data_IF_730452035020
#
_entry.id   IF_730452035020
#
_cell.length_a   1.000
_cell.length_b   1.000
_cell.length_c   1.000
_cell.angle_alpha   90.00
_cell.angle_beta   90.00
_cell.angle_gamma   90.00
#
_symmetry.space_group_name_H-M   'P 1'
#
loop_
_entity.id
_entity.type
_entity.pdbx_description
1 polymer ?
#
# COMPACT_ATOMS: atom_id res chain seq x y z
N UNK A 1 -31.22 6.53 -42.33
CA UNK A 1 -29.93 6.13 -41.71
C UNK A 1 -29.87 6.32 -40.15
N UNK A 2 -29.62 4.73 -39.86
CA UNK A 2 -29.79 4.91 -38.53
C UNK A 2 -28.54 5.74 -37.49
N UNK A 3 -28.60 6.29 -36.67
CA UNK A 3 -28.20 6.91 -35.82
C UNK A 3 -27.48 5.99 -34.93
N UNK A 4 -26.15 5.36 -34.77
CA UNK A 4 -25.89 4.94 -33.77
C UNK A 4 -26.07 5.53 -32.08
N UNK A 5 -26.65 4.54 -31.42
CA UNK A 5 -26.85 5.17 -30.23
C UNK A 5 -24.91 4.93 -29.40
N UNK A 6 -25.26 6.79 -29.09
CA UNK A 6 -24.00 6.95 -28.33
C UNK A 6 -24.32 5.97 -26.66
N UNK A 7 -24.02 4.81 -26.75
CA UNK A 7 -23.65 4.38 -25.46
C UNK A 7 -23.34 4.92 -24.02
N UNK A 8 -24.50 5.45 -23.28
CA UNK A 8 -24.17 6.32 -22.21
C UNK A 8 -24.27 5.37 -21.53
N UNK A 9 -23.36 4.64 -20.56
CA UNK A 9 -23.09 3.74 -19.69
C UNK A 9 -21.90 4.11 -18.65
N UNK A 10 -22.04 4.22 -17.52
CA UNK A 10 -21.68 4.48 -16.85
C UNK A 10 -21.14 5.83 -15.90
N UNK A 11 -21.46 6.35 -14.50
CA UNK A 11 -20.65 7.33 -13.91
C UNK A 11 -19.67 6.35 -13.53
N UNK A 12 -18.87 6.89 -13.97
CA UNK A 12 -17.34 5.92 -13.31
C UNK A 12 -15.99 6.79 -14.21
N UNK A 13 -15.53 7.98 -12.94
CA UNK A 13 -14.43 8.68 -13.40
C UNK A 13 -13.72 8.22 -14.08
N UNK A 14 -13.32 8.28 -15.33
CA UNK A 14 -12.38 7.94 -15.96
C UNK A 14 -11.08 7.73 -15.79
N UNK A 15 -10.43 7.39 -15.16
CA UNK A 15 -8.76 7.25 -14.83
C UNK A 15 -8.44 8.52 -15.72
N UNK A 16 -7.66 9.51 -15.76
CA UNK A 16 -6.84 10.19 -16.40
C UNK A 16 -5.95 9.27 -17.04
N UNK A 17 -5.59 9.74 -18.57
CA UNK A 17 -4.78 8.73 -19.70
C UNK A 17 -3.61 9.33 -18.92
N UNK A 18 -2.73 10.09 -18.01
CA UNK A 18 -1.89 10.13 -17.48
C UNK A 18 -1.45 9.31 -16.06
N UNK A 19 -2.28 9.57 -15.18
CA UNK A 19 -2.58 8.46 -14.05
C UNK A 19 -2.89 6.63 -14.79
N UNK A 20 -3.45 6.63 -15.83
CA UNK A 20 -3.47 5.50 -16.50
C UNK A 20 -2.17 4.84 -16.92
N UNK A 21 -1.49 5.45 -17.79
CA UNK A 21 -0.11 5.18 -17.77
C UNK A 21 1.01 5.00 -17.03
N UNK A 22 0.25 5.77 -15.81
CA UNK A 22 1.61 5.79 -14.98
C UNK A 22 1.68 4.50 -14.12
N UNK A 23 0.01 4.18 -14.01
CA UNK A 23 -0.07 3.28 -13.31
C UNK A 23 -0.31 2.01 -13.39
N UNK A 24 -0.06 1.70 -14.97
CA UNK A 24 -0.03 0.63 -15.63
C UNK A 24 1.73 0.51 -15.63
N UNK A 25 2.84 1.38 -15.81
CA UNK A 25 3.67 1.01 -15.66
C UNK A 25 4.38 0.35 -14.59
N UNK A 26 4.53 0.68 -13.48
CA UNK A 26 4.68 0.05 -12.20
C UNK A 26 4.25 -0.06 -11.15
N UNK A 27 4.31 -1.08 -10.21
CA UNK A 27 3.49 -1.08 -8.92
C UNK A 27 4.01 0.04 -7.59
N UNK A 28 5.26 0.62 -7.98
CA UNK A 28 5.60 1.41 -7.26
C UNK A 28 4.65 3.08 -7.55
N UNK A 29 4.63 3.02 -8.63
CA UNK A 29 3.24 4.24 -9.09
C UNK A 29 2.31 4.24 -8.09
N UNK A 30 1.68 2.79 -8.16
CA UNK A 30 0.53 2.86 -7.89
C UNK A 30 0.56 2.47 -6.00
N UNK A 31 1.56 2.15 -5.73
CA UNK A 31 1.59 2.02 -4.48
C UNK A 31 2.10 3.84 -3.53
N UNK A 32 2.62 4.95 -4.59
CA UNK A 32 2.81 5.84 -3.96
C UNK A 32 1.38 6.79 -3.78
N UNK A 33 0.72 6.53 -4.74
CA UNK A 33 -0.65 7.36 -5.21
C UNK A 33 -2.01 6.42 -4.04
N UNK A 34 -2.01 7.76 -3.76
CA UNK A 34 -3.88 7.31 -2.56
C UNK A 34 -4.76 7.02 -3.76
N UNK A 35 -4.97 7.32 -4.87
CA UNK A 35 -6.07 6.87 -6.03
C UNK A 35 -5.75 5.78 -6.09
N UNK A 36 -4.97 5.39 -6.67
CA UNK A 36 -4.45 4.29 -7.26
C UNK A 36 -4.40 3.03 -6.89
N UNK A 37 -3.54 2.97 -5.10
CA UNK A 37 -4.04 2.11 -3.91
C UNK A 37 -5.78 2.37 -4.09
N UNK A 38 -6.48 2.86 -3.72
CA UNK A 38 -7.99 2.38 -3.35
C UNK A 38 -8.41 1.72 -4.98
N UNK A 39 -8.34 1.78 -6.61
CA UNK A 39 -8.48 1.55 -7.00
C UNK A 39 -8.42 -0.29 -7.32
N UNK A 40 -6.44 -0.20 -6.94
CA UNK A 40 -6.05 -1.50 -6.45
C UNK A 40 -6.69 -2.22 -5.21
N UNK A 41 -7.23 -2.00 -4.36
CA UNK A 41 -7.90 -2.65 -3.38
C UNK A 41 -9.19 -2.57 -3.42
N UNK A 42 -9.60 -2.10 -4.26
CA UNK A 42 -11.05 -2.45 -5.40
C UNK A 42 -11.33 -3.42 -6.12
N UNK A 43 -9.83 -3.43 -6.25
CA UNK A 43 -9.80 -4.80 -7.70
C UNK A 43 -9.34 -5.77 -6.38
N UNK A 44 -8.50 -5.79 -5.43
CA UNK A 44 -8.12 -7.23 -4.99
C UNK A 44 -9.47 -7.68 -4.36
N UNK A 45 -10.39 -6.56 -3.70
CA UNK A 45 -11.39 -6.90 -3.22
C UNK A 45 -12.31 -7.49 -4.21
N UNK A 46 -12.86 -7.43 -5.56
CA UNK A 46 -14.12 -7.57 -6.37
C UNK A 46 -13.35 -9.20 -6.58
N UNK A 47 -11.82 -9.56 -6.61
CA UNK A 47 -11.27 -10.53 -6.99
C UNK A 47 -11.04 -11.56 -6.08
N UNK A 48 -11.69 -11.17 -4.53
CA UNK A 48 -11.12 -12.55 -3.44
C UNK A 48 -9.61 -12.48 -3.17
N UNK A 49 -9.44 -11.79 -3.30
CA UNK A 49 -7.61 -10.87 -3.16
C UNK A 49 -7.45 -11.04 -1.94
N UNK A 50 -8.17 -11.30 -0.86
CA UNK A 50 -7.81 -11.22 0.79
C UNK A 50 -6.45 -11.38 1.22
N UNK A 51 -5.41 -12.01 1.01
CA UNK A 51 -4.21 -12.51 1.30
C UNK A 51 -3.43 -10.81 0.56
N UNK A 52 -3.25 -10.26 -0.62
CA UNK A 52 -2.89 -9.30 -1.33
C UNK A 52 -3.93 -8.00 -0.83
N UNK A 53 -5.28 -7.94 -0.04
CA UNK A 53 -5.73 -6.72 0.62
C UNK A 53 -4.97 -6.57 1.57
N UNK A 54 -4.37 -7.40 2.52
CA UNK A 54 -4.15 -7.26 3.50
C UNK A 54 -2.45 -7.10 3.50
N UNK A 55 -1.63 -7.68 2.54
CA UNK A 55 -0.95 -6.67 2.45
C UNK A 55 -0.51 -5.24 1.99
N UNK A 56 -1.79 -5.55 1.16
CA UNK A 56 -2.11 -3.66 0.64
C UNK A 56 -1.82 -2.40 1.86
N UNK A 57 -3.02 -3.44 2.80
CA UNK A 57 -3.38 -2.44 4.27
C UNK A 57 -1.85 -2.35 5.14
N UNK A 58 -1.20 -3.57 4.64
CA UNK A 58 -0.05 -3.64 5.96
C UNK A 58 0.98 -2.57 5.40
N UNK A 59 1.00 -2.63 4.00
CA UNK A 59 2.16 -1.50 3.38
C UNK A 59 1.38 -0.04 3.83
N UNK A 60 0.35 0.30 3.54
CA UNK A 60 0.05 1.62 4.16
C UNK A 60 0.10 1.97 5.44
N UNK A 61 0.00 0.82 6.67
CA UNK A 61 0.25 1.43 7.70
C UNK A 61 1.68 1.77 7.91
N UNK A 62 2.55 1.02 7.30
CA UNK A 62 4.00 0.95 7.18
C UNK A 62 4.51 2.79 6.65
N UNK A 63 3.82 3.45 5.67
CA UNK A 63 4.00 4.05 5.34
C UNK A 63 3.55 5.40 6.09
N UNK A 64 2.05 5.43 6.88
CA UNK A 64 1.57 6.28 8.35
C UNK A 64 2.82 6.51 9.21
N UNK A 65 3.17 5.28 9.65
CA UNK A 65 3.92 5.03 10.84
C UNK A 65 5.29 5.99 10.55
N UNK A 66 5.63 5.58 9.48
CA UNK A 66 6.95 6.21 8.62
C UNK A 66 7.13 7.65 8.55
N UNK A 67 5.41 8.27 7.90
CA UNK A 67 5.53 9.65 7.70
C UNK A 67 5.39 10.54 9.23
N UNK A 68 4.64 9.93 9.87
CA UNK A 68 4.06 10.94 11.54
C UNK A 68 5.13 11.49 12.16
N UNK A 69 6.74 10.84 12.16
CA UNK A 69 7.56 11.26 12.91
C UNK A 69 8.41 12.52 12.16
N UNK A 70 8.35 12.64 10.78
CA UNK A 70 8.96 13.86 9.86
C UNK A 70 8.43 15.15 10.42
N UNK A 71 7.33 15.26 10.95
CA UNK A 71 6.36 16.75 11.62
C UNK A 71 7.35 16.86 12.93
N UNK A 72 7.99 16.42 13.68
CA UNK A 72 8.75 16.73 14.95
C UNK A 72 9.79 17.53 15.20
N UNK A 73 10.35 17.30 13.87
CA UNK A 73 11.57 18.17 14.30
C UNK A 73 12.25 19.73 14.18
N UNK A 74 10.77 20.64 13.79
CA UNK A 74 11.07 21.65 13.53
C UNK A 74 11.37 22.66 14.99
N UNK A 75 11.23 22.28 15.92
CA UNK A 75 10.61 23.85 17.17
C UNK A 75 11.76 23.61 18.39
N UNK A 76 12.73 24.67 17.96
CA UNK A 76 14.01 24.31 19.07
C UNK A 76 13.91 25.18 20.23
N UNK A 77 12.62 25.76 20.96
CA UNK A 77 12.15 26.34 21.79
C UNK A 77 11.14 25.85 22.96
N UNK A 78 10.80 24.51 22.54
CA UNK A 78 9.94 24.07 23.35
C UNK A 78 10.51 22.60 24.26
N UNK A 79 10.58 23.65 25.39
CA UNK A 79 10.95 22.76 26.79
C UNK A 79 10.19 21.63 27.33
N UNK A 80 10.23 20.33 26.69
CA UNK A 80 8.97 19.33 26.88
C UNK A 80 9.40 18.24 27.13
N UNK A 81 10.65 17.67 27.82
CA UNK A 81 10.76 16.41 27.64
C UNK A 81 9.43 15.13 27.71
N UNK A 82 8.49 15.97 28.49
CA UNK A 82 7.62 14.79 28.46
C UNK A 82 7.17 14.50 26.84
N UNK A 83 6.73 15.70 26.51
CA UNK A 83 6.18 15.87 24.79
C UNK A 83 6.94 14.29 23.84
N UNK A 84 8.08 14.32 24.13
CA UNK A 84 9.09 13.53 23.32
C UNK A 84 8.91 12.07 24.02
N UNK A 85 8.49 11.88 25.02
CA UNK A 85 8.65 10.81 25.56
C UNK A 85 6.87 9.88 25.22
N UNK A 86 6.12 10.60 25.14
CA UNK A 86 4.59 10.62 24.69
C UNK A 86 4.46 10.02 23.34
N UNK A 87 5.35 10.31 22.47
CA UNK A 87 5.60 10.32 20.91
C UNK A 87 5.95 8.97 20.87
N UNK A 88 7.47 8.78 21.29
CA UNK A 88 7.68 7.83 21.54
C UNK A 88 7.07 6.32 22.22
N UNK A 89 6.61 6.60 22.97
CA UNK A 89 5.67 5.27 23.65
C UNK A 89 4.79 5.45 22.47
N UNK A 90 3.50 6.47 21.97
CA UNK A 90 2.96 6.16 20.68
C UNK A 90 3.38 5.46 19.88
N UNK A 91 4.56 5.75 18.73
CA UNK A 91 5.16 5.01 17.95
C UNK A 91 5.66 3.41 18.30
N UNK A 92 6.39 3.56 19.83
CA UNK A 92 6.47 1.83 19.72
C UNK A 92 4.86 1.22 20.24
N UNK A 93 3.99 1.43 20.11
CA UNK A 93 2.99 0.94 20.48
C UNK A 93 2.02 0.15 19.02
N UNK A 94 2.18 1.68 18.00
CA UNK A 94 1.96 1.54 16.62
C UNK A 94 2.74 0.72 16.09
N UNK A 95 4.02 0.71 16.30
CA UNK A 95 5.07 -0.41 15.30
C UNK A 95 4.55 -1.81 15.75
N UNK A 96 4.36 -1.89 17.55
CA UNK A 96 3.98 -2.76 18.02
C UNK A 96 2.84 -3.91 17.63
N UNK A 97 1.56 -3.05 17.07
CA UNK A 97 0.63 -3.39 16.70
C UNK A 97 0.60 -3.75 15.04
N UNK A 98 1.54 -2.45 14.38
CA UNK A 98 1.63 -3.40 13.04
C UNK A 98 2.55 -4.63 13.16
N UNK A 99 3.24 -5.15 13.49
CA UNK A 99 3.85 -6.60 13.44
C UNK A 99 2.82 -7.34 14.18
N UNK A 100 1.89 -7.62 14.89
CA UNK A 100 0.77 -8.59 15.00
C UNK A 100 0.28 -8.07 13.84
N UNK A 101 -0.52 -7.17 13.46
CA UNK A 101 -1.22 -7.61 12.35
C UNK A 101 -0.03 -8.44 11.05
N UNK A 102 0.71 -8.69 10.92
CA UNK A 102 1.59 -8.94 10.07
C UNK A 102 1.57 -10.07 10.20
N UNK A 103 2.12 -10.89 11.31
CA UNK A 103 1.61 -11.83 11.60
C UNK A 103 0.83 -12.55 11.55
N UNK A 104 -0.55 -12.22 11.40
CA UNK A 104 -2.04 -12.54 11.11
C UNK A 104 -2.62 -12.29 9.70
N UNK A 105 -2.09 -11.48 8.92
CA UNK A 105 -3.13 -10.90 7.88
C UNK A 105 -1.83 -11.12 6.48
N UNK A 106 -0.35 -10.99 6.88
CA UNK A 106 0.75 -11.12 5.72
C UNK A 106 1.42 -12.32 6.01
N UNK A 107 1.77 -12.56 4.74
CA UNK A 107 2.55 -13.73 4.28
C UNK A 107 4.61 -13.24 4.20
N UNK A 108 4.45 -12.78 5.43
CA UNK A 108 6.10 -11.93 4.88
C UNK A 108 7.14 -13.37 5.44
N UNK A 109 7.73 -13.61 5.01
CA UNK A 109 8.92 -14.81 5.73
C UNK A 109 8.82 -14.66 6.95
N UNK A 110 9.44 -15.85 7.77
CA UNK A 110 9.90 -15.99 8.75
C UNK A 110 10.97 -15.10 9.49
N UNK A 111 12.35 -14.83 8.89
CA UNK A 111 13.14 -14.08 9.18
C UNK A 111 12.86 -12.62 8.84
N UNK A 112 12.07 -11.82 8.26
CA UNK A 112 11.48 -10.94 8.22
C UNK A 112 10.63 -10.67 9.52
N UNK A 113 9.76 -11.38 10.01
CA UNK A 113 9.22 -11.14 11.15
C UNK A 113 9.98 -11.33 12.60
N UNK A 114 10.91 -11.95 12.59
CA UNK A 114 11.57 -12.29 13.39
C UNK A 114 12.48 -10.71 13.31
N UNK A 115 12.82 -10.01 12.66
CA UNK A 115 13.66 -9.25 12.40
C UNK A 115 12.57 -7.94 12.87
N UNK A 116 11.64 -8.28 12.05
CA UNK A 116 10.64 -6.59 12.60
C UNK A 116 10.78 -7.08 14.28
N UNK A 117 10.12 -8.24 15.07
CA UNK A 117 9.55 -8.46 16.32
C UNK A 117 11.12 -7.43 17.55
N UNK A 118 12.55 -8.55 16.87
CA UNK A 118 13.37 -8.04 17.46
C UNK A 118 13.63 -6.43 17.64
N UNK A 119 13.23 -6.10 16.97
CA UNK A 119 13.49 -4.28 16.11
C UNK A 119 12.73 -3.88 17.48
N UNK A 120 10.94 -4.31 17.55
CA UNK A 120 10.59 -3.57 18.22
C UNK A 120 10.84 -3.69 19.47
N UNK A 121 11.26 -4.72 19.75
CA UNK A 121 11.66 -5.23 21.17
C UNK A 121 12.75 -4.34 21.82
N UNK A 122 13.78 -3.84 21.36
CA UNK A 122 14.82 -3.56 21.23
C UNK A 122 14.70 -1.73 22.25
N UNK A 123 13.55 -0.58 21.08
CA UNK A 123 12.78 -0.21 21.14
C UNK A 123 13.32 0.80 20.43
N UNK A 124 14.51 0.45 20.10
CA UNK A 124 15.32 1.56 18.97
C UNK A 124 14.86 2.42 17.75
N UNK A 125 14.36 3.00 17.76
CA UNK A 125 13.49 3.73 16.44
C UNK A 125 14.46 3.72 14.93
N UNK A 126 15.58 4.02 15.21
CA UNK A 126 15.92 3.77 13.57
C UNK A 126 16.14 1.87 13.25
N UNK A 127 16.27 1.32 14.10
CA UNK A 127 16.43 0.05 14.09
C UNK A 127 14.70 -0.65 13.29
N UNK A 128 13.57 -0.04 14.15
CA UNK A 128 12.38 0.03 13.80
C UNK A 128 12.00 0.17 12.39
N UNK A 129 12.42 1.66 12.09
CA UNK A 129 12.08 1.92 10.80
C UNK A 129 12.91 1.30 10.14
N UNK A 130 14.25 0.84 9.87
CA UNK A 130 15.18 -0.12 9.09
C UNK A 130 13.84 -1.69 8.95
N UNK A 131 13.90 -2.03 9.59
CA UNK A 131 12.77 -3.02 9.58
C UNK A 131 11.69 -2.99 8.70
N UNK A 132 10.90 -1.76 8.73
CA UNK A 132 9.70 -1.48 8.32
C UNK A 132 10.10 -1.22 7.02
N UNK A 133 11.41 -0.52 6.72
CA UNK A 133 11.14 -0.28 5.01
C UNK A 133 11.59 -1.46 4.79
N UNK A 134 12.05 -1.93 5.26
CA UNK A 134 12.51 -3.78 4.47
C UNK A 134 11.12 -4.65 4.35
N UNK A 135 10.40 -4.60 5.51
CA UNK A 135 9.08 -4.92 5.36
C UNK A 135 7.64 -4.32 4.34
N UNK A 136 8.35 -3.21 3.83
CA UNK A 136 7.14 -2.24 3.09
C UNK A 136 7.88 -2.99 1.72
N UNK A 137 9.21 -2.79 1.74
CA UNK A 137 9.51 -4.21 0.49
C UNK A 137 9.18 -5.45 -0.06
N UNK A 138 9.23 -5.98 1.32
CA UNK A 138 8.71 -7.20 0.68
C UNK A 138 7.45 -7.31 0.90
N UNK A 139 6.54 -6.91 1.17
CA UNK A 139 5.20 -6.19 0.74
C UNK A 139 4.76 -5.78 -0.64
N UNK A 140 5.97 -5.03 -1.09
CA UNK A 140 5.69 -4.51 -2.58
C UNK A 140 6.35 -6.27 -3.50
N UNK A 141 6.92 -6.92 -3.18
CA UNK A 141 7.23 -7.96 -3.58
C UNK A 141 6.36 -9.13 -3.78
N UNK A 142 4.96 -9.01 -2.72
CA UNK A 142 4.11 -10.24 -2.62
C UNK A 142 2.99 -9.32 -3.49
N UNK A 143 3.03 -8.38 -3.68
CA UNK A 143 1.60 -7.92 -4.06
C UNK A 143 1.65 -7.59 -5.68
N UNK A 144 3.01 -8.43 -6.49
CA UNK A 144 3.77 -7.79 -7.43
C UNK A 144 2.84 -8.34 -8.71
N UNK A 145 2.18 -10.11 -8.20
CA UNK A 145 1.80 -10.60 -9.43
C UNK A 145 0.36 -10.05 -9.04
N UNK A 146 -0.49 -10.22 -8.08
CA UNK A 146 -1.66 -9.46 -8.23
C UNK A 146 -1.82 -8.26 -8.85
N UNK A 147 -0.90 -7.45 -8.84
CA UNK A 147 -0.36 -6.34 -9.92
C UNK A 147 -0.32 -6.54 -11.31
N UNK A 148 0.13 -7.40 -11.69
CA UNK A 148 0.11 -7.76 -13.31
C UNK A 148 -1.40 -8.32 -13.48
N UNK A 149 -2.04 -8.65 -12.52
CA UNK A 149 -3.65 -8.76 -12.30
C UNK A 149 -4.57 -7.60 -12.97
N UNK A 150 -4.26 -6.84 -12.39
CA UNK A 150 -4.95 -5.53 -12.52
C UNK A 150 -4.20 -4.59 -13.31
N UNK A 151 -2.77 -4.54 -13.48
CA UNK A 151 -2.17 -4.18 -14.92
C UNK A 151 -3.52 -4.70 -16.54
N UNK A 152 -2.87 -5.91 -16.18
CA UNK A 152 -4.49 -6.55 -17.21
C UNK A 152 -5.56 -5.97 -17.64
N UNK A 153 -6.32 -6.20 -16.34
CA UNK A 153 -7.51 -5.24 -15.93
C UNK A 153 -7.65 -4.19 -16.34
N UNK A 154 -6.98 -3.11 -16.07
CA UNK A 154 -6.65 -1.38 -16.53
C UNK A 154 -6.75 -1.44 -17.57
N UNK A 155 -5.71 -2.62 -18.38
CA UNK A 155 -5.43 -2.26 -19.80
C UNK A 155 -6.68 -3.15 -20.54
N UNK A 156 -7.61 -3.80 -20.20
CA UNK A 156 -8.95 -4.44 -20.94
C UNK A 156 -10.23 -3.00 -20.64
N UNK A 157 -9.99 -2.72 -19.82
CA UNK A 157 -10.95 -1.47 -19.05
C UNK A 157 -11.10 -0.52 -20.75
N UNK A 158 -9.77 -0.35 -21.03
CA UNK A 158 -9.32 0.56 -22.12
C UNK A 158 -9.31 -0.15 -23.51
N UNK A 159 -10.20 -1.27 -23.59
CA UNK A 159 -9.76 -1.92 -24.99
C UNK A 159 -8.62 -2.21 -25.22
N UNK A 160 -7.10 -1.79 -24.81
CA UNK A 160 -5.52 -2.29 -25.03
C UNK A 160 -5.34 -3.81 -24.80
N UNK A 161 -6.12 -4.77 -24.70
CA UNK A 161 -6.17 -6.10 -24.77
C UNK A 161 -6.98 -6.52 -25.20
N UNK A 162 -6.94 -7.25 -26.46
CA UNK A 162 -8.12 -7.77 -26.90
C UNK A 162 -8.91 -8.70 -25.62
N UNK A 163 -10.08 -8.68 -25.66
CA UNK A 163 -11.11 -9.93 -25.41
C UNK A 163 -10.85 -10.56 -26.33
N UNK A 164 -10.20 -11.74 -25.18
CA UNK A 164 -9.99 -13.52 -25.69
C UNK A 164 -11.17 -13.54 -25.84
N UNK A 165 -11.58 -14.26 -27.53
CA UNK A 165 -13.00 -14.48 -28.13
C UNK A 165 -13.41 -15.81 -27.10
N UNK A 166 -14.20 -15.47 -26.03
CA UNK A 166 -15.17 -17.35 -25.59
C UNK A 166 -15.70 -17.60 -26.70
N UNK A 167 -14.74 -19.20 -27.56
CA UNK A 167 -15.27 -19.74 -28.17
C UNK A 167 -15.41 -21.07 -27.62
#
# INVERSE_FOLDING_TARGET
MSCIPCVAEGEGASIPLEDFDRWTDSLYHVLESRDARRYFREFLSSRGLEESEGTLEFWERCEVLSRSQQHHKHNPHAGHNRSAHISNMRFLKDARDLVAFAEDKVNLDLAALRAMFEAVESGKEDKIKAVIREGMQSAAELLQDDYQLFRKHLLKQRGLVGSENCK
#
